data_IF_401960507167
#
_entry.id   IF_401960507167
#
_cell.length_a   1.000
_cell.length_b   1.000
_cell.length_c   1.000
_cell.angle_alpha   90.00
_cell.angle_beta   90.00
_cell.angle_gamma   90.00
#
_symmetry.space_group_name_H-M   'P 1'
#
loop_
_entity.id
_entity.type
_entity.pdbx_description
1 polymer ?
#
# COMPACT_ATOMS: atom_id res chain seq x y z
N UNK A 1 -16.00 15.92 6.18
CA UNK A 1 -14.82 15.25 7.23
C UNK A 1 -14.19 14.74 6.40
N UNK A 2 -13.07 14.67 5.47
CA UNK A 2 -12.83 13.37 4.51
C UNK A 2 -11.26 12.87 5.35
N UNK A 3 -11.80 11.52 5.84
CA UNK A 3 -10.91 10.92 6.66
C UNK A 3 -10.09 10.28 6.35
N UNK A 4 -9.10 11.79 6.50
CA UNK A 4 -7.00 11.35 6.19
C UNK A 4 -6.81 9.92 6.58
N UNK A 5 -6.97 9.20 5.46
CA UNK A 5 -6.43 8.06 5.89
C UNK A 5 -4.39 7.42 5.20
N UNK A 6 -4.20 7.55 6.81
CA UNK A 6 -2.78 7.72 7.03
C UNK A 6 -1.95 7.03 5.83
N UNK A 7 -1.06 7.22 4.64
CA UNK A 7 -0.60 5.89 4.23
C UNK A 7 0.47 4.68 4.67
N UNK A 8 -0.19 3.89 4.77
CA UNK A 8 0.65 2.45 5.18
C UNK A 8 1.96 2.35 4.70
N UNK A 9 2.97 2.87 4.96
CA UNK A 9 4.29 2.37 4.51
C UNK A 9 5.39 1.16 4.85
N UNK A 10 6.42 0.56 4.20
CA UNK A 10 7.25 -0.04 4.61
C UNK A 10 7.04 -1.62 4.93
N UNK A 11 7.35 -2.08 6.12
CA UNK A 11 7.07 -3.12 7.44
C UNK A 11 5.25 -3.15 7.39
N UNK A 12 4.84 -2.10 7.54
CA UNK A 12 3.28 -1.63 7.73
C UNK A 12 2.34 -1.85 6.58
N UNK A 13 2.95 -1.81 5.66
CA UNK A 13 2.36 -1.74 4.74
C UNK A 13 2.01 -3.33 4.02
N UNK A 14 3.39 -4.39 4.04
CA UNK A 14 3.26 -5.50 3.59
C UNK A 14 2.19 -6.47 4.58
N UNK A 15 2.72 -5.85 6.15
CA UNK A 15 1.72 -6.63 7.07
C UNK A 15 0.50 -7.13 6.62
N UNK A 16 -0.20 -5.31 6.71
CA UNK A 16 -1.68 -5.23 6.21
C UNK A 16 -2.26 -5.64 4.53
N UNK A 17 -1.30 -5.90 3.62
CA UNK A 17 -1.26 -6.26 2.70
C UNK A 17 -1.59 -8.20 3.22
N UNK A 18 -0.63 -8.77 4.02
CA UNK A 18 -0.46 -10.46 4.02
C UNK A 18 -1.89 -10.56 5.20
N UNK A 19 -2.65 -9.23 5.92
CA UNK A 19 -3.39 -9.82 7.14
C UNK A 19 -4.81 -9.91 6.50
N UNK A 20 -5.02 -8.96 5.15
CA UNK A 20 -5.64 -8.08 4.56
C UNK A 20 -6.38 -8.65 3.05
N UNK A 21 -5.40 -9.21 2.30
CA UNK A 21 -5.55 -9.77 1.49
C UNK A 21 -6.87 -10.27 0.48
N UNK A 22 -7.21 -11.48 1.95
CA UNK A 22 -8.27 -11.93 2.22
C UNK A 22 -9.59 -10.98 2.22
N UNK A 23 -9.48 -9.93 2.84
CA UNK A 23 -10.76 -9.52 3.22
C UNK A 23 -11.23 -9.09 1.75
N UNK A 24 -10.65 -8.16 0.76
CA UNK A 24 -10.96 -7.51 -0.28
C UNK A 24 -10.96 -8.61 -1.41
N UNK A 25 -11.26 -10.08 -1.46
CA UNK A 25 -11.61 -10.77 -2.56
C UNK A 25 -10.25 -10.62 -3.73
N UNK A 26 -9.83 -10.44 -3.26
CA UNK A 26 -8.63 -10.82 -4.72
C UNK A 26 -8.67 -9.16 -4.95
N UNK A 27 -9.16 -7.72 -4.62
CA UNK A 27 -9.27 -6.77 -5.22
C UNK A 27 -8.25 -6.22 -4.71
N UNK A 28 -7.36 -5.88 -5.44
CA UNK A 28 -5.98 -4.93 -5.36
C UNK A 28 -6.26 -3.64 -5.14
N UNK A 29 -7.32 -3.06 -5.77
CA UNK A 29 -7.40 -1.91 -5.74
C UNK A 29 -8.37 -0.94 -4.83
N UNK A 30 -9.12 -1.92 -4.07
CA UNK A 30 -9.48 -1.83 -2.86
C UNK A 30 -9.19 -1.78 -1.64
N UNK A 31 -7.70 -2.88 -2.29
CA UNK A 31 -7.05 -2.67 -0.64
C UNK A 31 -5.82 -1.75 -1.05
N UNK A 32 -5.15 -1.23 -1.94
CA UNK A 32 -4.67 -0.26 -1.62
C UNK A 32 -5.27 1.36 -1.44
N UNK A 33 -6.63 1.24 -1.78
CA UNK A 33 -7.59 2.53 -1.60
C UNK A 33 -7.32 2.45 0.04
N UNK A 34 -7.51 1.32 0.41
CA UNK A 34 -7.88 1.10 2.12
C UNK A 34 -6.37 1.15 2.85
N UNK A 35 -5.30 1.14 2.31
CA UNK A 35 -4.11 1.63 2.88
C UNK A 35 -3.48 2.68 2.67
N UNK A 36 -4.28 4.09 2.11
CA UNK A 36 -3.94 5.34 2.07
C UNK A 36 -3.39 5.68 0.73
N UNK A 37 -3.67 4.95 -0.51
CA UNK A 37 -3.32 5.07 -1.38
C UNK A 37 -4.60 5.57 -2.78
N UNK A 38 -5.40 5.76 -2.28
CA UNK A 38 -5.99 6.48 -3.01
C UNK A 38 -6.26 7.89 -3.14
N UNK A 39 -6.61 8.05 -4.93
CA UNK A 39 -6.58 9.35 -5.26
C UNK A 39 -7.72 9.76 -5.79
N UNK A 40 -7.83 10.69 -5.77
CA UNK A 40 -9.32 11.82 -6.58
C UNK A 40 -8.79 11.94 -7.76
N UNK A 41 -9.45 11.91 -9.48
CA UNK A 41 -9.66 12.21 -10.58
C UNK A 41 -10.11 12.71 -10.76
N UNK A 42 -10.24 13.56 -12.07
CA UNK A 42 -10.73 14.98 -12.19
C UNK A 42 -12.26 14.75 -12.39
N UNK A 43 -12.68 13.84 -12.60
CA UNK A 43 -14.16 13.43 -13.06
C UNK A 43 -14.80 13.27 -11.08
N UNK A 44 -14.07 13.37 -10.61
CA UNK A 44 -14.98 13.05 -8.85
C UNK A 44 -14.52 11.32 -8.54
N UNK A 45 -14.10 10.55 -9.21
CA UNK A 45 -14.09 9.22 -8.96
C UNK A 45 -12.73 9.20 -8.03
N UNK A 46 -12.47 7.96 -6.80
CA UNK A 46 -11.36 7.77 -6.22
C UNK A 46 -10.58 6.25 -7.02
N UNK A 47 -9.41 6.36 -7.06
CA UNK A 47 -8.70 5.58 -8.00
C UNK A 47 -7.52 5.33 -6.93
N UNK A 48 -7.09 4.01 -6.70
CA UNK A 48 -5.59 3.05 -6.35
C UNK A 48 -4.30 4.62 -7.64
N UNK A 49 -3.39 4.22 -6.94
CA UNK A 49 -2.60 5.10 -6.82
C UNK A 49 -1.55 4.06 -6.97
N UNK A 50 -1.64 3.53 -8.03
CA UNK A 50 -0.65 2.11 -8.04
C UNK A 50 0.61 2.44 -8.00
N UNK A 51 0.94 3.19 -8.64
CA UNK A 51 2.70 3.77 -8.91
C UNK A 51 3.19 4.10 -7.45
N UNK A 52 2.70 4.69 -6.49
CA UNK A 52 3.26 4.64 -5.36
C UNK A 52 3.12 3.68 -4.27
N UNK A 53 1.94 2.93 -4.56
CA UNK A 53 1.71 2.36 -3.88
C UNK A 53 2.45 0.93 -3.90
N UNK A 54 3.28 0.53 -5.25
CA UNK A 54 3.95 -0.51 -5.31
C UNK A 54 5.80 0.16 -5.14
N UNK A 55 6.00 1.42 -5.17
CA UNK A 55 7.32 2.02 -4.72
C UNK A 55 6.89 1.99 -3.42
N UNK A 56 6.09 2.23 -2.26
CA UNK A 56 6.33 2.05 -1.05
C UNK A 56 6.22 0.35 -0.26
N UNK A 57 5.71 -0.15 -1.10
CA UNK A 57 5.97 -1.92 -1.18
C UNK A 57 7.50 -1.98 -1.48
N UNK A 58 7.51 -1.68 -2.24
CA UNK A 58 9.17 -2.11 -3.16
C UNK A 58 10.14 -1.52 -1.67
N UNK A 59 9.83 -0.68 -1.46
CA UNK A 59 10.97 -0.05 -0.05
C UNK A 59 10.46 -0.68 1.14
N UNK A 60 9.38 -1.53 0.89
CA UNK A 60 9.13 -2.64 2.00
C UNK A 60 10.06 -3.24 2.12
N UNK A 61 10.47 -4.23 1.02
CA UNK A 61 10.89 -5.29 0.55
C UNK A 61 12.62 -4.89 0.43
N UNK A 62 13.15 -4.06 0.40
CA UNK A 62 14.42 -3.78 0.07
C UNK A 62 14.96 -3.25 1.69
N UNK A 63 14.01 -2.75 2.16
CA UNK A 63 14.37 -2.44 4.00
C UNK A 63 14.31 -4.17 4.44
N UNK A 64 13.90 -5.15 4.36
CA UNK A 64 13.84 -6.40 4.12
C UNK A 64 15.61 -7.32 3.44
N UNK A 65 15.72 -6.91 2.91
CA UNK A 65 17.06 -7.70 2.23
C UNK A 65 18.35 -6.85 2.13
N UNK A 66 18.03 -5.72 3.15
CA UNK A 66 19.29 -5.36 4.06
C UNK A 66 19.47 -5.82 5.53
N UNK A 67 19.30 -6.62 5.84
CA UNK A 67 19.89 -7.40 6.81
C UNK A 67 20.80 -8.67 6.38
N UNK A 68 22.07 -8.66 6.53
CA UNK A 68 23.29 -9.63 5.74
C UNK A 68 23.83 -9.46 4.47
N UNK A 69 24.89 -8.35 3.92
CA UNK A 69 25.84 -8.51 3.66
C UNK A 69 26.65 -8.03 4.51
N UNK A 70 27.47 -8.64 5.70
CA UNK A 70 29.40 -8.50 6.07
C UNK A 70 29.70 -9.98 5.82
N UNK A 71 30.85 -9.79 4.91
CA UNK A 71 31.34 -11.21 4.57
C UNK A 71 32.60 -10.00 4.00
#
# INVERSE_FOLDING_TARGET
MAKKVEKLTGEELASYLADHRNDFDGNGDALCMAAGYGIERADGTEKCNFSDFVKALATAVDLNDNEDIEE
#
